data_IF_548834053185
#
_entry.id   IF_548834053185
#
_cell.length_a   1.000
_cell.length_b   1.000
_cell.length_c   1.000
_cell.angle_alpha   90.00
_cell.angle_beta   90.00
_cell.angle_gamma   90.00
#
_symmetry.space_group_name_H-M   'P 1'
#
loop_
_entity.id
_entity.type
_entity.pdbx_description
1 polymer ?
#
# COMPACT_ATOMS: atom_id res chain seq x y z
N UNK A 1 -47.30 -55.36 10.61
CA UNK A 1 -48.88 -55.06 10.37
C UNK A 1 -49.79 -53.79 10.92
N UNK A 2 -50.17 -53.09 9.88
CA UNK A 2 -50.98 -52.70 9.31
C UNK A 2 -50.42 -51.18 9.04
N UNK A 3 -50.47 -50.81 7.81
CA UNK A 3 -51.26 -50.33 6.73
C UNK A 3 -51.69 -48.47 6.89
N UNK A 4 -51.32 -48.16 5.79
CA UNK A 4 -51.86 -47.07 4.66
C UNK A 4 -53.09 -46.61 5.26
N UNK A 5 -53.11 -45.25 5.32
CA UNK A 5 -54.23 -44.63 4.46
C UNK A 5 -53.52 -43.21 3.90
N UNK A 6 -53.43 -43.02 2.62
CA UNK A 6 -53.60 -41.40 1.66
C UNK A 6 -54.63 -41.59 1.61
N UNK A 7 -54.65 -39.88 1.89
CA UNK A 7 -55.30 -38.61 1.46
C UNK A 7 -55.36 -37.48 0.14
N UNK A 8 -55.76 -38.08 -1.26
CA UNK A 8 -55.73 -36.87 -1.64
C UNK A 8 -56.87 -35.70 -1.39
N UNK A 9 -56.32 -34.38 -1.20
CA UNK A 9 -57.38 -33.19 -1.58
C UNK A 9 -56.90 -32.91 -2.57
N UNK A 10 -57.63 -32.50 -3.10
CA UNK A 10 -57.86 -31.83 -4.93
C UNK A 10 -58.06 -30.45 -4.31
N UNK A 11 -58.22 -29.20 -4.62
CA UNK A 11 -59.09 -28.05 -4.77
C UNK A 11 -58.82 -27.13 -5.37
N UNK A 12 -58.96 -27.14 -6.67
CA UNK A 12 -59.20 -25.60 -7.56
C UNK A 12 -58.43 -24.63 -7.71
N UNK A 13 -58.05 -24.44 -9.11
CA UNK A 13 -57.12 -23.20 -9.47
C UNK A 13 -58.12 -21.49 -9.28
N UNK A 14 -57.82 -21.15 -9.16
CA UNK A 14 -58.50 -19.51 -9.02
C UNK A 14 -57.10 -18.80 -9.63
N UNK A 15 -57.43 -18.38 -10.71
CA UNK A 15 -56.51 -17.43 -11.68
C UNK A 15 -57.55 -15.91 -11.29
N UNK A 16 -56.82 -15.22 -10.78
CA UNK A 16 -56.79 -13.80 -11.17
C UNK A 16 -55.42 -12.90 -11.38
N UNK A 17 -55.36 -12.77 -12.45
CA UNK A 17 -54.88 -11.26 -12.62
C UNK A 17 -53.23 -11.03 -12.27
N UNK A 18 -52.27 -10.44 -13.10
CA UNK A 18 -51.42 -9.57 -13.70
C UNK A 18 -50.93 -8.70 -13.40
N UNK A 19 -49.84 -9.08 -12.84
CA UNK A 19 -48.62 -8.21 -12.35
C UNK A 19 -47.19 -8.57 -12.96
N UNK A 20 -46.88 -8.44 -14.05
CA UNK A 20 -45.28 -8.10 -14.85
C UNK A 20 -44.95 -7.31 -14.12
N UNK A 21 -44.29 -7.44 -12.55
CA UNK A 21 -43.64 -7.07 -12.04
C UNK A 21 -41.87 -7.66 -12.63
N UNK A 22 -41.06 -6.92 -13.33
CA UNK A 22 -39.92 -7.22 -13.69
C UNK A 22 -39.14 -7.77 -12.80
N UNK A 23 -38.63 -8.99 -12.06
CA UNK A 23 -37.66 -8.63 -11.01
C UNK A 23 -36.40 -8.34 -12.11
N UNK A 24 -35.84 -7.09 -10.58
CA UNK A 24 -34.58 -6.66 -10.95
C UNK A 24 -33.84 -7.64 -11.86
N UNK A 25 -33.71 -7.73 -12.98
CA UNK A 25 -32.47 -8.35 -13.46
C UNK A 25 -30.99 -8.09 -12.64
N UNK A 26 -30.80 -9.26 -12.02
CA UNK A 26 -29.48 -9.20 -11.09
C UNK A 26 -28.36 -9.07 -12.45
N UNK A 27 -28.05 -8.11 -12.87
CA UNK A 27 -27.28 -7.46 -13.64
C UNK A 27 -25.92 -8.37 -13.36
N UNK A 28 -25.24 -9.73 -14.10
CA UNK A 28 -24.31 -10.50 -13.58
C UNK A 28 -23.20 -9.76 -13.98
N UNK A 29 -22.35 -10.04 -13.08
CA UNK A 29 -21.03 -9.19 -13.50
C UNK A 29 -20.01 -9.68 -14.56
N UNK A 30 -19.67 -8.93 -15.58
CA UNK A 30 -19.09 -9.28 -17.09
C UNK A 30 -17.69 -9.13 -16.91
N UNK A 31 -17.00 -10.40 -17.26
CA UNK A 31 -15.68 -10.86 -17.70
C UNK A 31 -15.45 -9.94 -18.83
N UNK A 32 -14.41 -9.50 -19.07
CA UNK A 32 -13.39 -8.57 -19.88
C UNK A 32 -12.05 -9.28 -20.41
N UNK A 33 -12.24 -10.04 -20.76
CA UNK A 33 -10.97 -11.07 -21.54
C UNK A 33 -10.25 -10.05 -22.49
N UNK A 34 -8.91 -9.56 -21.77
CA UNK A 34 -7.89 -8.94 -22.63
C UNK A 34 -6.78 -9.62 -23.07
N UNK A 35 -6.50 -10.02 -24.20
CA UNK A 35 -5.32 -10.38 -24.81
C UNK A 35 -4.41 -9.51 -24.61
N UNK A 36 -2.29 -10.16 -25.05
CA UNK A 36 -1.29 -9.54 -25.28
C UNK A 36 -2.07 -8.68 -26.58
N UNK A 37 -1.25 -7.73 -26.56
CA UNK A 37 -1.35 -7.10 -27.89
C UNK A 37 -2.75 -6.07 -28.31
N UNK A 38 -3.96 -6.31 -26.90
CA UNK A 38 -5.33 -6.02 -26.73
C UNK A 38 -5.00 -4.74 -25.80
N UNK A 39 -5.70 -3.22 -26.10
CA UNK A 39 -6.19 -2.23 -25.02
C UNK A 39 -6.90 -2.92 -24.43
N UNK A 40 -5.74 -2.39 -22.70
CA UNK A 40 -6.44 -2.99 -21.70
C UNK A 40 -6.96 -1.41 -21.11
N UNK A 41 -6.63 0.05 -21.45
CA UNK A 41 -8.06 0.65 -21.03
C UNK A 41 -9.42 0.77 -21.83
N UNK A 42 -9.53 0.18 -22.79
CA UNK A 42 -10.47 0.21 -23.68
C UNK A 42 -11.36 -0.61 -23.01
N UNK A 43 -10.56 -2.18 -22.29
CA UNK A 43 -11.68 -2.75 -21.81
C UNK A 43 -12.37 -2.11 -20.29
N UNK A 44 -11.17 -1.69 -19.43
CA UNK A 44 -11.50 -0.86 -18.61
C UNK A 44 -12.78 0.10 -18.61
N UNK A 45 -12.44 1.17 -20.22
CA UNK A 45 -13.48 2.16 -19.74
C UNK A 45 -14.85 1.63 -20.81
N UNK A 46 -15.41 0.18 -21.01
CA UNK A 46 -16.31 -0.63 -21.34
C UNK A 46 -17.25 -1.38 -19.94
N UNK A 47 -16.24 -1.73 -19.19
CA UNK A 47 -16.55 -2.32 -17.62
C UNK A 47 -17.25 -1.49 -16.54
N UNK A 48 -18.36 -2.12 -16.85
CA UNK A 48 -19.63 -1.42 -15.49
C UNK A 48 -19.15 -1.64 -14.14
N UNK A 49 -19.60 -1.13 -12.84
CA UNK A 49 -19.13 -1.40 -11.47
C UNK A 49 -19.59 -2.73 -11.25
N UNK A 50 -18.51 -3.52 -10.47
CA UNK A 50 -18.41 -5.10 -10.53
C UNK A 50 -17.81 -5.80 -11.56
N UNK A 51 -17.84 -5.22 -12.65
CA UNK A 51 -16.99 -6.04 -13.97
C UNK A 51 -15.82 -6.61 -13.70
N UNK A 52 -14.93 -7.55 -14.17
CA UNK A 52 -13.67 -7.70 -14.17
C UNK A 52 -13.24 -7.89 -15.53
N UNK A 53 -12.01 -6.88 -15.82
CA UNK A 53 -10.95 -7.12 -16.72
C UNK A 53 -9.86 -8.42 -16.08
N UNK A 54 -9.47 -8.97 -17.18
CA UNK A 54 -8.71 -10.35 -17.21
C UNK A 54 -7.88 -10.26 -17.97
N UNK A 55 -6.85 -10.37 -17.78
CA UNK A 55 -5.39 -9.73 -18.79
C UNK A 55 -5.02 -11.22 -18.89
N UNK A 56 -4.76 -11.56 -20.14
CA UNK A 56 -4.50 -13.09 -20.06
C UNK A 56 -2.94 -13.17 -20.06
N UNK A 57 -2.35 -14.26 -19.64
CA UNK A 57 -0.86 -14.60 -19.85
C UNK A 57 -0.02 -13.94 -20.51
N UNK A 58 1.04 -13.19 -20.72
CA UNK A 58 1.61 -12.54 -21.30
C UNK A 58 1.92 -10.95 -21.52
N UNK A 59 2.91 -9.95 -21.93
CA UNK A 59 3.31 -8.75 -22.04
C UNK A 59 1.33 -7.68 -22.40
N UNK A 60 1.42 -7.05 -22.01
CA UNK A 60 0.38 -5.70 -21.84
C UNK A 60 0.99 -4.62 -21.91
N UNK A 61 0.94 -3.46 -22.93
CA UNK A 61 1.48 -2.70 -22.96
C UNK A 61 0.28 -1.01 -22.36
N UNK A 62 1.06 -0.24 -21.69
CA UNK A 62 0.99 0.74 -21.62
C UNK A 62 0.46 1.84 -20.44
N UNK A 63 -0.61 2.20 -19.79
CA UNK A 63 -1.03 3.02 -18.73
C UNK A 63 -2.08 2.61 -18.51
N UNK A 64 -2.96 2.35 -17.85
CA UNK A 64 -4.22 2.04 -17.12
C UNK A 64 -5.11 3.07 -16.41
N UNK A 65 -6.24 3.98 -16.40
CA UNK A 65 -6.75 4.85 -15.75
C UNK A 65 -7.98 4.08 -15.25
N UNK A 66 -8.12 3.52 -13.73
CA UNK A 66 -9.40 3.25 -13.36
C UNK A 66 -10.04 3.90 -12.60
N UNK A 67 -11.30 4.33 -12.81
CA UNK A 67 -12.23 5.08 -12.27
C UNK A 67 -13.31 4.80 -11.99
N UNK A 68 -13.91 3.44 -12.28
CA UNK A 68 -15.08 2.48 -12.33
C UNK A 68 -14.92 1.65 -10.81
N UNK A 69 -15.86 2.38 -9.81
CA UNK A 69 -15.96 1.46 -8.72
C UNK A 69 -16.50 0.20 -8.50
N UNK A 70 -15.59 -0.89 -7.96
CA UNK A 70 -15.76 -1.94 -7.78
C UNK A 70 -15.06 -2.91 -8.74
N UNK A 71 -14.94 -2.34 -9.76
CA UNK A 71 -13.80 -2.72 -10.88
C UNK A 71 -12.80 -3.87 -10.20
N UNK A 72 -12.56 -5.19 -11.15
CA UNK A 72 -11.62 -5.82 -10.33
C UNK A 72 -11.09 -6.06 -11.53
N UNK A 73 -9.59 -5.79 -11.87
CA UNK A 73 -8.83 -5.67 -12.69
C UNK A 73 -7.75 -6.46 -12.24
N UNK A 74 -7.47 -7.79 -13.30
CA UNK A 74 -6.59 -8.55 -12.59
C UNK A 74 -5.94 -9.95 -13.72
N UNK A 75 -4.83 -10.41 -13.67
CA UNK A 75 -3.72 -11.22 -14.04
C UNK A 75 -4.18 -12.06 -13.94
N UNK A 76 -3.89 -13.02 -15.33
CA UNK A 76 -3.18 -14.95 -14.61
C UNK A 76 -2.47 -15.18 -13.86
N UNK A 77 -1.93 -14.76 -12.89
CA UNK A 77 -0.98 -14.45 -12.85
C UNK A 77 0.77 -13.83 -12.48
N UNK A 78 1.92 -14.23 -12.25
CA UNK A 78 3.09 -13.05 -12.23
C UNK A 78 3.37 -13.34 -13.88
N UNK A 79 2.98 -14.27 -14.66
CA UNK A 79 3.37 -14.00 -16.09
C UNK A 79 2.32 -13.05 -16.86
N UNK A 80 0.94 -12.67 -16.29
CA UNK A 80 1.03 -11.61 -16.91
C UNK A 80 1.49 -10.37 -16.28
N UNK A 81 2.23 -9.65 -17.41
CA UNK A 81 2.81 -8.24 -16.69
C UNK A 81 3.12 -6.95 -17.73
N UNK A 82 2.10 -6.19 -17.12
CA UNK A 82 2.21 -4.75 -17.45
C UNK A 82 3.19 -3.90 -17.71
N UNK A 83 3.80 -3.34 -18.57
CA UNK A 83 4.75 -2.14 -18.91
C UNK A 83 4.58 -1.44 -19.65
N UNK A 84 5.40 -0.42 -19.31
CA UNK A 84 5.09 0.96 -19.95
C UNK A 84 5.26 0.93 -21.66
N UNK A 85 4.42 1.85 -22.67
CA UNK A 85 4.27 1.65 -24.13
C UNK A 85 5.59 1.68 -24.76
N UNK A 86 5.71 0.72 -25.82
CA UNK A 86 6.55 0.83 -26.19
C UNK A 86 7.25 2.49 -26.87
N UNK A 87 8.87 2.85 -26.83
CA UNK A 87 8.83 3.90 -27.03
C UNK A 87 8.70 5.65 -25.69
N UNK A 88 7.93 5.19 -24.72
CA UNK A 88 7.67 5.64 -23.50
C UNK A 88 8.90 6.26 -22.70
N UNK A 89 9.62 7.41 -22.90
CA UNK A 89 10.56 7.60 -22.24
C UNK A 89 10.99 7.30 -20.82
N UNK A 90 11.99 7.00 -20.09
CA UNK A 90 11.89 6.66 -18.87
C UNK A 90 12.64 8.21 -18.56
N UNK A 91 12.56 9.06 -19.67
CA UNK A 91 13.18 10.33 -19.03
C UNK A 91 12.67 11.21 -18.55
N UNK A 92 13.46 11.97 -17.50
CA UNK A 92 12.83 13.21 -16.25
C UNK A 92 11.31 13.70 -17.35
N UNK A 93 9.98 13.65 -15.90
CA UNK A 93 9.28 14.24 -16.27
C UNK A 93 9.68 15.95 -17.09
N UNK A 94 8.81 16.52 -18.03
CA UNK A 94 9.34 18.24 -17.98
C UNK A 94 8.84 18.68 -16.58
N UNK A 95 9.61 19.67 -16.09
CA UNK A 95 8.96 20.75 -15.33
C UNK A 95 8.31 21.94 -16.09
N UNK A 96 7.26 21.93 -16.25
CA UNK A 96 7.25 23.15 -16.52
C UNK A 96 6.20 23.34 -18.01
N UNK A 97 5.41 23.34 -18.06
CA UNK A 97 4.43 23.90 -19.57
C UNK A 97 3.02 24.21 -19.49
N UNK A 98 2.29 24.74 -19.30
CA UNK A 98 1.10 25.14 -19.15
C UNK A 98 0.96 24.76 -20.25
N UNK A 99 -0.41 24.23 -20.71
CA UNK A 99 -1.41 23.64 -21.93
C UNK A 99 -1.99 22.47 -22.19
N UNK A 100 -3.31 22.54 -22.40
CA UNK A 100 -3.85 21.13 -22.59
C UNK A 100 -4.17 20.51 -21.30
N UNK A 101 -5.56 20.70 -21.49
CA UNK A 101 -6.71 19.81 -20.00
C UNK A 101 -6.51 18.85 -20.43
N UNK A 102 -6.83 17.46 -19.41
CA UNK A 102 -6.90 15.95 -19.58
C UNK A 102 -6.18 15.19 -19.54
N UNK A 103 -5.31 15.54 -20.73
CA UNK A 103 -3.89 14.54 -21.13
C UNK A 103 -3.14 14.98 -20.21
N UNK A 104 -2.40 16.30 -19.54
CA UNK A 104 -1.64 15.93 -18.73
C UNK A 104 -1.73 15.22 -17.25
N UNK A 105 -3.16 15.07 -17.06
CA UNK A 105 -3.04 14.75 -15.41
C UNK A 105 -3.65 13.25 -15.76
N UNK A 106 -3.20 12.34 -17.07
CA UNK A 106 -3.37 11.01 -17.16
C UNK A 106 -2.55 9.98 -16.48
N UNK A 107 -2.53 8.65 -16.42
CA UNK A 107 -2.01 7.84 -15.57
C UNK A 107 -0.20 7.71 -16.33
N UNK A 108 -0.46 8.11 -17.73
CA UNK A 108 0.76 7.85 -18.67
C UNK A 108 1.40 9.00 -18.36
N UNK A 109 0.74 9.96 -18.58
CA UNK A 109 1.83 11.53 -18.31
C UNK A 109 2.10 11.79 -16.98
N UNK A 110 1.88 10.50 -16.04
CA UNK A 110 2.18 11.09 -14.81
C UNK A 110 3.54 10.07 -14.69
N UNK A 111 3.51 8.76 -15.52
CA UNK A 111 4.70 8.07 -15.47
C UNK A 111 3.83 7.03 -14.84
N UNK A 112 2.79 6.70 -14.61
CA UNK A 112 2.22 5.55 -13.73
C UNK A 112 2.19 4.53 -14.24
N UNK A 113 1.76 3.22 -13.67
CA UNK A 113 1.41 1.92 -14.83
C UNK A 113 -0.04 2.21 -14.77
N UNK A 114 -0.70 1.73 -13.20
CA UNK A 114 -1.97 1.46 -12.84
C UNK A 114 -2.00 2.97 -12.04
N UNK A 115 -3.35 3.60 -12.76
CA UNK A 115 -3.80 4.49 -11.66
C UNK A 115 -5.18 4.37 -11.26
N UNK A 116 -5.59 4.56 -9.68
CA UNK A 116 -6.94 4.01 -8.92
C UNK A 116 -7.31 5.75 -8.78
N UNK A 117 -8.00 6.24 -8.99
CA UNK A 117 -8.40 7.62 -9.35
C UNK A 117 -9.62 8.08 -9.01
N UNK A 118 -10.09 8.65 -7.68
CA UNK A 118 -11.48 9.03 -7.62
C UNK A 118 -11.16 10.58 -7.24
N UNK A 119 -12.46 11.48 -7.18
CA UNK A 119 -12.19 12.83 -6.75
C UNK A 119 -12.36 13.26 -5.48
N UNK A 120 -12.11 14.62 -5.18
CA UNK A 120 -12.30 14.61 -3.77
C UNK A 120 -13.85 14.92 -3.12
N UNK A 121 -14.65 14.75 -4.24
CA UNK A 121 -16.08 14.96 -3.30
C UNK A 121 -16.56 13.55 -3.72
N UNK A 122 -16.14 12.47 -4.54
CA UNK A 122 -16.26 11.53 -4.97
C UNK A 122 -14.54 10.23 -4.99
N UNK A 123 -14.94 9.79 -3.63
CA UNK A 123 -14.00 8.27 -4.14
C UNK A 123 -14.11 7.31 -4.59
N UNK A 124 -13.25 6.96 -5.33
CA UNK A 124 -13.45 5.78 -6.14
C UNK A 124 -13.30 4.47 -5.33
N UNK A 125 -14.43 3.82 -5.05
CA UNK A 125 -14.53 2.39 -4.33
C UNK A 125 -14.44 1.15 -4.59
N UNK A 126 -13.80 0.45 -3.57
CA UNK A 126 -14.29 -1.34 -4.20
C UNK A 126 -12.85 -1.58 -5.21
N UNK A 127 -12.47 -0.88 -5.65
CA UNK A 127 -11.24 -1.47 -6.77
C UNK A 127 -10.47 -2.56 -6.11
N UNK A 128 -10.43 -3.83 -7.24
CA UNK A 128 -9.30 -4.45 -6.51
C UNK A 128 -8.47 -4.57 -7.95
N UNK A 129 -7.04 -4.71 -7.99
CA UNK A 129 -5.75 -4.79 -8.43
C UNK A 129 -5.31 -6.10 -8.00
N UNK A 130 -4.83 -7.49 -8.98
CA UNK A 130 -4.75 -8.91 -8.49
C UNK A 130 -3.83 -9.26 -9.58
N UNK A 131 -2.76 -10.06 -8.63
CA UNK A 131 -2.41 -11.47 -9.49
C UNK A 131 -1.86 -10.51 -10.88
N UNK A 132 -0.86 -10.05 -10.88
CA UNK A 132 -0.06 -9.68 -12.14
C UNK A 132 1.01 -8.90 -11.64
N UNK A 133 1.87 -8.92 -12.29
CA UNK A 133 3.26 -8.02 -12.64
C UNK A 133 3.21 -6.09 -13.37
N UNK A 134 3.57 -5.64 -12.67
CA UNK A 134 3.44 -4.26 -13.13
C UNK A 134 5.15 -3.88 -13.01
N UNK A 135 5.98 -3.13 -13.75
CA UNK A 135 7.38 -3.18 -14.21
C UNK A 135 7.47 -1.77 -14.92
N UNK A 136 8.49 -1.55 -14.59
CA UNK A 136 9.41 -0.77 -15.66
C UNK A 136 8.79 0.76 -16.07
N UNK A 137 8.06 1.32 -15.16
CA UNK A 137 7.08 2.77 -15.17
C UNK A 137 8.03 3.87 -14.37
N UNK A 138 7.85 5.11 -15.38
CA UNK A 138 9.13 5.97 -14.92
C UNK A 138 8.84 6.32 -13.34
N UNK A 139 7.71 6.12 -12.79
CA UNK A 139 7.68 6.67 -11.14
C UNK A 139 6.92 5.79 -10.50
N UNK A 140 5.17 5.14 -10.57
CA UNK A 140 5.06 3.83 -9.69
C UNK A 140 4.23 3.08 -10.71
N UNK A 141 4.76 1.89 -10.01
CA UNK A 141 3.47 0.89 -10.50
C UNK A 141 2.28 0.44 -10.53
N UNK A 142 1.85 1.18 -9.37
CA UNK A 142 0.07 1.34 -8.87
C UNK A 142 0.31 2.60 -8.17
N UNK A 143 -0.80 3.27 -8.75
CA UNK A 143 -0.86 4.42 -7.84
C UNK A 143 -2.40 4.67 -7.53
N UNK A 144 -2.94 5.08 -6.05
CA UNK A 144 -3.74 5.13 -6.00
C UNK A 144 -4.52 6.70 -5.34
N UNK A 145 -5.55 7.66 -5.72
CA UNK A 145 -5.65 8.69 -5.34
C UNK A 145 -7.18 9.03 -5.12
N UNK A 146 -7.99 8.97 -3.55
CA UNK A 146 -8.94 9.08 -3.40
C UNK A 146 -9.88 8.26 -3.39
N UNK A 147 -9.05 6.99 -3.35
CA UNK A 147 -9.29 5.49 -3.11
C UNK A 147 -9.93 5.06 -1.74
N UNK A 148 -11.15 4.48 -1.82
CA UNK A 148 -11.90 3.53 -0.65
C UNK A 148 -12.06 2.10 -0.80
N UNK A 149 -11.56 1.24 -0.05
CA UNK A 149 -11.68 -0.38 -0.15
C UNK A 149 -11.12 -0.59 -0.90
N UNK A 150 -9.98 -0.29 -1.48
CA UNK A 150 -8.74 -0.78 -2.40
C UNK A 150 -8.19 -1.62 -1.99
N UNK A 151 -8.59 -3.34 -2.89
CA UNK A 151 -7.59 -4.47 -2.60
C UNK A 151 -6.60 -4.66 -3.88
N UNK A 152 -5.23 -4.37 -3.19
CA UNK A 152 -4.10 -4.63 -3.95
C UNK A 152 -3.42 -6.17 -3.54
N UNK A 153 -3.85 -7.20 -3.91
CA UNK A 153 -3.31 -8.63 -3.63
C UNK A 153 -2.61 -8.96 -4.96
N UNK A 154 -1.47 -10.20 -4.27
CA UNK A 154 -0.98 -11.30 -5.25
C UNK A 154 -0.17 -9.87 -6.49
N UNK A 155 -0.14 -9.06 -6.35
CA UNK A 155 0.99 -8.44 -7.24
C UNK A 155 2.46 -8.17 -7.24
N UNK A 156 3.21 -8.34 -8.43
CA UNK A 156 4.55 -7.67 -8.15
C UNK A 156 4.81 -6.63 -8.66
N UNK A 157 5.20 -5.91 -7.96
CA UNK A 157 5.20 -4.32 -8.42
C UNK A 157 7.10 -4.13 -8.08
N UNK A 158 8.25 -4.52 -9.47
CA UNK A 158 9.18 -4.16 -9.70
C UNK A 158 9.50 -2.54 -10.40
N UNK A 159 10.91 -2.73 -10.25
CA UNK A 159 11.84 -1.46 -10.95
C UNK A 159 10.75 -1.12 -11.69
N UNK A 160 10.37 -0.42 -10.95
CA UNK A 160 9.70 1.17 -11.20
C UNK A 160 10.33 2.37 -10.38
N UNK A 161 10.36 3.13 -11.07
CA UNK A 161 11.41 4.49 -11.10
C UNK A 161 11.19 5.22 -9.74
N UNK A 162 10.11 5.22 -9.10
CA UNK A 162 9.94 5.82 -7.53
C UNK A 162 9.02 4.66 -6.50
N UNK A 163 8.02 4.59 -6.97
CA UNK A 163 7.03 3.61 -5.95
C UNK A 163 6.67 2.44 -6.36
N UNK A 164 6.46 1.05 -5.71
CA UNK A 164 5.97 0.03 -6.21
C UNK A 164 4.27 0.44 -5.99
N UNK A 165 3.88 0.51 -5.24
CA UNK A 165 2.62 0.40 -5.02
C UNK A 165 2.48 2.07 -3.98
N UNK A 166 1.29 2.85 -4.61
CA UNK A 166 1.60 3.77 -3.31
C UNK A 166 0.02 4.48 -3.57
N UNK A 167 -0.34 5.09 -2.11
CA UNK A 167 -1.90 5.98 -2.52
C UNK A 167 -1.45 7.22 -1.58
N UNK A 168 -2.79 7.99 -1.82
CA UNK A 168 -2.48 9.11 -1.14
C UNK A 168 -4.11 9.38 -0.81
N UNK A 169 -4.43 10.30 -0.17
CA UNK A 169 -5.83 10.38 0.02
C UNK A 169 -7.23 9.24 0.26
N UNK A 170 -6.34 7.83 0.47
CA UNK A 170 -7.17 6.59 0.80
C UNK A 170 -7.53 6.03 1.85
N UNK A 171 -8.59 5.43 1.71
CA UNK A 171 -8.99 4.74 3.43
C UNK A 171 -9.35 3.59 3.03
N UNK A 172 -9.02 2.59 4.06
CA UNK A 172 -10.05 1.20 4.10
C UNK A 172 -9.29 0.08 2.80
N UNK A 173 -7.67 0.73 2.63
CA UNK A 173 -6.82 -0.12 2.10
C UNK A 173 -6.42 -1.79 2.38
N UNK A 174 -6.48 -2.15 1.84
CA UNK A 174 -6.02 -4.10 1.88
C UNK A 174 -5.19 -4.31 0.51
N UNK A 175 -3.85 -4.39 1.40
CA UNK A 175 -2.43 -4.78 0.68
C UNK A 175 -2.13 -6.00 0.78
N UNK A 176 -2.31 -7.34 0.47
CA UNK A 176 -1.71 -8.40 0.85
C UNK A 176 -1.17 -9.31 -0.05
N UNK A 177 -0.30 -10.10 0.41
CA UNK A 177 0.54 -10.66 -0.33
C UNK A 177 0.84 -10.50 -1.83
N UNK A 178 1.80 -8.82 -1.80
CA UNK A 178 2.55 -8.33 -2.90
C UNK A 178 3.86 -8.37 -2.42
N UNK A 179 4.52 -8.01 -3.85
CA UNK A 179 6.37 -8.53 -3.63
C UNK A 179 6.08 -7.05 -4.43
N UNK A 180 6.75 -5.69 -3.53
CA UNK A 180 7.53 -4.69 -3.87
C UNK A 180 8.75 -5.07 -4.22
N UNK A 181 9.31 -5.03 -4.87
CA UNK A 181 11.00 -4.95 -5.10
C UNK A 181 11.94 -3.98 -5.93
N UNK A 182 13.25 -3.67 -5.78
CA UNK A 182 13.77 -2.66 -6.22
C UNK A 182 13.34 -1.79 -7.34
N UNK A 183 12.23 -1.15 -6.30
CA UNK A 183 11.19 0.31 -6.77
C UNK A 183 12.24 0.83 -6.06
N UNK A 184 12.68 2.66 -7.02
CA UNK A 184 13.65 3.89 -6.83
C UNK A 184 13.46 4.29 -5.48
N UNK A 185 12.09 4.28 -4.92
CA UNK A 185 12.18 5.09 -3.20
C UNK A 185 11.07 3.53 -2.99
N UNK A 186 10.52 4.01 -2.51
CA UNK A 186 9.60 2.82 -1.29
C UNK A 186 8.63 1.97 -2.08
N UNK A 187 8.55 0.44 -1.69
CA UNK A 187 8.17 -0.53 -2.04
C UNK A 187 6.48 -0.42 -1.66
N UNK A 188 5.90 -0.11 -0.68
CA UNK A 188 4.53 0.41 -0.17
C UNK A 188 4.76 2.06 -0.03
N UNK A 189 4.24 2.71 -0.43
CA UNK A 189 3.96 4.52 -0.35
C UNK A 189 2.61 4.67 0.56
N UNK A 190 2.57 5.04 1.75
CA UNK A 190 1.05 5.28 2.21
C UNK A 190 1.21 6.96 2.58
N UNK A 191 0.63 8.10 2.30
CA UNK A 191 0.22 9.29 2.33
C UNK A 191 -1.26 9.74 2.41
N UNK A 192 -1.02 11.32 3.14
CA UNK A 192 -2.55 12.10 3.30
C UNK A 192 -2.16 12.43 2.42
N UNK A 193 -1.13 13.06 1.97
CA UNK A 193 -1.14 14.05 0.58
C UNK A 193 0.29 14.28 0.53
N UNK A 194 1.20 14.15 -0.74
CA UNK A 194 2.83 14.46 -1.13
C UNK A 194 2.73 16.11 -1.28
N UNK A 195 1.61 16.72 -1.79
CA UNK A 195 1.88 17.96 -2.38
C UNK A 195 1.78 19.15 -1.31
N UNK A 196 0.62 18.64 -0.60
CA UNK A 196 0.31 19.66 0.76
C UNK A 196 0.41 19.63 1.89
N UNK A 197 0.23 20.64 3.24
CA UNK A 197 1.05 20.04 4.09
C UNK A 197 -0.31 20.32 4.96
N UNK A 198 -1.01 18.98 5.66
CA UNK A 198 -1.88 18.61 6.04
C UNK A 198 -2.06 17.99 6.71
N UNK A 199 -2.63 18.00 8.58
CA UNK A 199 -2.57 16.96 9.61
C UNK A 199 -2.62 15.59 8.78
N UNK A 200 -3.04 14.44 9.76
CA UNK A 200 -2.69 12.75 9.72
C UNK A 200 -4.40 12.76 8.99
N UNK A 201 -4.33 12.19 8.49
CA UNK A 201 -5.85 11.32 7.83
C UNK A 201 -5.66 9.90 8.51
N UNK A 202 -7.01 10.26 9.43
CA UNK A 202 -7.61 8.53 9.80
C UNK A 202 -7.78 7.38 8.34
N UNK A 203 -6.65 6.50 8.43
CA UNK A 203 -7.12 5.54 7.14
C UNK A 203 -8.43 4.72 7.26
N UNK A 204 -9.14 4.75 8.32
CA UNK A 204 -10.28 3.66 8.77
C UNK A 204 -9.88 2.49 8.98
N UNK A 205 -8.74 1.85 9.17
CA UNK A 205 -8.43 0.58 9.63
C UNK A 205 -7.13 0.01 8.06
N UNK A 206 -6.75 1.02 7.25
CA UNK A 206 -6.09 -0.05 5.95
C UNK A 206 -4.93 -1.18 6.90
N UNK A 207 -4.96 -2.06 6.13
CA UNK A 207 -4.01 -3.67 6.09
C UNK A 207 -3.02 -3.16 4.86
N UNK A 208 -1.52 -3.69 5.74
CA UNK A 208 -0.04 -3.75 4.75
C UNK A 208 0.37 -5.41 5.45
N UNK A 209 -0.20 -6.28 4.55
CA UNK A 209 -0.10 -7.00 5.42
C UNK A 209 0.95 -8.44 4.09
N UNK A 210 0.79 -9.52 5.07
CA UNK A 210 1.79 -10.75 4.71
C UNK A 210 2.39 -10.30 3.03
N UNK A 211 3.23 -9.43 3.09
CA UNK A 211 3.79 -8.90 1.30
C UNK A 211 5.24 -9.18 1.74
N UNK A 212 6.07 -9.03 0.88
CA UNK A 212 7.97 -9.14 0.48
C UNK A 212 7.84 -7.78 -0.18
N UNK A 213 8.89 -7.06 0.51
CA UNK A 213 9.28 -5.67 0.07
C UNK A 213 11.08 -6.03 0.60
N UNK A 214 11.53 -5.57 -0.60
CA UNK A 214 12.82 -6.13 -0.96
C UNK A 214 13.69 -5.00 -2.05
N UNK A 215 15.04 -4.53 -1.45
CA UNK A 215 15.78 -3.59 -2.70
C UNK A 215 15.16 -2.49 -2.76
N UNK A 216 14.18 -2.09 -2.19
CA UNK A 216 14.07 -0.36 -2.29
C UNK A 216 14.66 0.42 -1.37
N UNK A 217 14.60 1.59 -1.96
CA UNK A 217 14.89 2.52 -0.13
C UNK A 217 14.42 2.64 0.70
N UNK A 218 13.10 2.04 0.64
CA UNK A 218 12.04 2.24 2.00
C UNK A 218 11.18 1.05 1.48
N UNK A 219 11.22 -0.20 2.67
CA UNK A 219 10.26 -0.93 2.33
C UNK A 219 8.40 -0.74 2.50
N UNK A 220 8.24 0.02 3.54
CA UNK A 220 7.08 0.69 3.44
C UNK A 220 7.49 1.71 4.36
N UNK A 221 6.76 3.02 3.76
CA UNK A 221 6.91 4.56 4.21
C UNK A 221 4.83 5.10 4.30
N UNK A 222 4.86 5.37 5.75
CA UNK A 222 3.55 5.53 6.07
C UNK A 222 4.18 7.15 6.69
N UNK A 223 3.61 8.42 5.72
CA UNK A 223 3.46 9.39 5.90
C UNK A 223 1.83 10.39 6.28
N UNK A 224 2.24 10.97 7.49
CA UNK A 224 0.79 11.61 7.98
C UNK A 224 -0.43 10.65 7.91
N UNK A 225 -0.84 9.83 8.33
CA UNK A 225 -2.06 9.05 8.32
C UNK A 225 -1.85 8.28 10.05
N UNK A 226 -3.06 7.75 10.07
CA UNK A 226 -3.53 7.57 11.36
C UNK A 226 -4.23 6.06 11.28
N UNK A 227 -4.45 5.36 12.31
CA UNK A 227 -4.76 3.95 12.34
C UNK A 227 -4.85 3.04 10.97
N UNK A 228 -3.79 2.91 11.18
CA UNK A 228 -3.50 1.39 9.96
C UNK A 228 -2.24 0.49 10.81
N UNK A 229 -2.28 -0.86 10.45
CA UNK A 229 -1.85 -2.50 10.56
C UNK A 229 -0.53 -2.45 9.36
N UNK A 230 0.78 -2.75 10.02
CA UNK A 230 1.66 -3.48 8.89
C UNK A 230 1.66 -4.52 9.85
N UNK A 231 1.60 -5.88 8.96
CA UNK A 231 1.93 -7.06 9.95
C UNK A 231 1.88 -8.36 8.95
N UNK A 232 2.94 -9.24 9.61
CA UNK A 232 3.42 -10.54 8.78
C UNK A 232 4.09 -10.01 8.13
N UNK A 233 4.79 -9.02 7.43
CA UNK A 233 5.32 -8.94 6.60
C UNK A 233 7.06 -9.13 6.50
N UNK A 234 7.52 -9.21 5.51
CA UNK A 234 9.28 -9.45 5.12
C UNK A 234 9.50 -8.42 4.26
N UNK A 235 10.59 -8.03 4.97
CA UNK A 235 11.59 -6.56 5.01
C UNK A 235 12.73 -7.19 4.60
N UNK A 236 13.32 -6.95 4.09
CA UNK A 236 15.29 -7.30 3.45
C UNK A 236 15.52 -6.81 2.09
N UNK A 237 17.05 -6.52 2.49
CA UNK A 237 17.91 -5.50 1.83
C UNK A 237 17.22 -4.61 1.16
N UNK A 238 16.44 -3.29 2.38
CA UNK A 238 16.07 -2.41 1.85
C UNK A 238 17.23 -1.23 2.62
N UNK A 239 16.98 0.00 2.50
CA UNK A 239 18.05 0.94 3.19
C UNK A 239 17.39 1.53 4.41
N UNK A 240 15.96 1.29 4.33
CA UNK A 240 15.19 1.43 5.68
C UNK A 240 13.86 0.30 5.32
N UNK A 241 13.15 -0.60 6.84
CA UNK A 241 12.46 -1.57 6.26
C UNK A 241 11.34 -0.13 6.36
N UNK A 242 10.59 -0.09 7.26
CA UNK A 242 9.35 0.51 8.25
C UNK A 242 9.78 1.78 8.22
N UNK A 243 9.28 3.16 8.39
CA UNK A 243 9.12 4.49 8.30
C UNK A 243 8.09 4.96 8.51
N UNK A 244 7.73 5.46 9.49
CA UNK A 244 6.59 6.24 9.92
C UNK A 244 6.65 7.34 10.31
N UNK A 245 6.21 8.25 9.76
CA UNK A 245 6.72 10.00 9.63
C UNK A 245 5.63 10.78 9.74
N UNK A 246 5.19 11.62 10.82
CA UNK A 246 4.58 13.14 10.70
C UNK A 246 5.09 14.17 10.96
N UNK A 247 4.49 15.08 11.28
CA UNK A 247 5.35 16.53 11.45
C UNK A 247 4.16 17.63 12.81
N UNK A 248 4.31 18.64 12.62
CA UNK A 248 3.72 19.16 13.66
C UNK A 248 2.48 20.04 12.81
N UNK A 249 1.27 19.52 11.84
CA UNK A 249 0.49 19.60 11.82
C UNK A 249 -0.65 18.52 12.16
N UNK A 250 -1.72 18.95 12.61
CA UNK A 250 -2.82 18.44 13.71
C UNK A 250 -3.84 17.80 12.74
N UNK A 251 -4.36 16.61 12.83
CA UNK A 251 -4.06 15.92 14.11
C UNK A 251 -2.96 14.68 13.87
N UNK A 252 -1.47 14.75 14.73
CA UNK A 252 -0.19 13.76 14.39
C UNK A 252 -0.44 12.60 13.82
N UNK A 253 0.58 12.39 13.08
CA UNK A 253 0.86 10.69 12.60
C UNK A 253 0.54 9.68 13.45
N UNK A 254 0.16 8.82 13.65
CA UNK A 254 -0.39 7.66 15.32
C UNK A 254 -0.87 6.68 14.88
N UNK A 255 -1.42 5.78 16.09
CA UNK A 255 -1.90 5.12 16.07
C UNK A 255 -2.08 4.03 14.72
N UNK A 256 -0.48 3.55 14.47
CA UNK A 256 -0.20 2.63 13.68
C UNK A 256 -0.08 1.59 14.71
N UNK A 257 -0.26 0.29 13.89
CA UNK A 257 0.11 -1.01 14.72
C UNK A 257 1.31 -1.94 13.50
N UNK A 258 2.21 -1.90 14.24
CA UNK A 258 3.14 -2.46 13.53
C UNK A 258 3.90 -4.06 14.07
N UNK A 259 3.24 -5.28 13.68
CA UNK A 259 3.10 -6.08 14.51
C UNK A 259 3.90 -7.42 13.74
N UNK A 260 4.49 -8.51 13.71
CA UNK A 260 4.41 -10.22 13.64
C UNK A 260 5.36 -10.06 12.35
N UNK A 261 6.19 -8.59 11.69
CA UNK A 261 6.76 -8.77 11.14
C UNK A 261 8.44 -9.38 10.87
N UNK A 262 9.32 -10.04 9.82
CA UNK A 262 10.14 -9.87 9.98
C UNK A 262 10.95 -9.08 9.27
N UNK A 263 11.94 -8.44 9.57
CA UNK A 263 12.58 -7.09 9.18
C UNK A 263 13.93 -8.10 9.68
N UNK A 264 15.30 -7.87 8.40
CA UNK A 264 16.38 -8.36 8.14
C UNK A 264 17.39 -8.46 7.77
N UNK A 265 18.33 -7.63 7.72
CA UNK A 265 19.15 -7.25 6.73
C UNK A 265 18.80 -6.30 5.92
N UNK A 266 18.27 -5.02 6.19
CA UNK A 266 18.19 -3.94 5.28
C UNK A 266 19.42 -2.70 5.52
N UNK A 267 20.34 -3.23 4.72
CA UNK A 267 21.81 -2.95 5.13
C UNK A 267 21.83 -2.18 3.68
N UNK A 268 21.14 -1.61 2.40
CA UNK A 268 21.09 -1.06 1.37
C UNK A 268 21.47 0.39 1.52
N UNK A 269 22.64 0.69 0.86
CA UNK A 269 22.90 2.11 1.40
C UNK A 269 22.33 3.41 -0.05
N UNK A 270 21.48 4.00 0.86
CA UNK A 270 20.98 4.86 -0.41
C UNK A 270 21.20 6.11 0.25
N UNK A 271 21.70 7.18 -0.89
CA UNK A 271 22.17 8.74 -0.79
C UNK A 271 21.05 9.37 -0.22
N UNK A 272 21.83 10.48 0.15
CA UNK A 272 21.06 11.67 0.97
C UNK A 272 19.85 12.24 -0.52
N UNK A 273 18.54 12.40 0.27
CA UNK A 273 17.99 13.27 -0.82
C UNK A 273 17.87 14.87 -0.67
N UNK A 274 16.65 15.51 -0.91
CA UNK A 274 16.66 16.57 -1.05
C UNK A 274 15.51 16.96 0.50
N UNK A 275 15.10 15.64 0.76
CA UNK A 275 13.85 15.51 1.82
C UNK A 275 14.10 14.78 2.54
N UNK A 276 15.24 13.82 2.75
CA UNK A 276 15.73 12.49 3.52
C UNK A 276 17.14 12.42 3.66
N UNK A 277 17.52 12.47 4.99
CA UNK A 277 19.40 12.23 4.72
C UNK A 277 19.66 10.71 4.45
N UNK A 278 20.73 10.50 4.22
CA UNK A 278 21.56 8.77 3.57
C UNK A 278 20.67 7.91 4.73
N UNK A 279 20.18 6.85 4.38
CA UNK A 279 19.41 5.66 4.81
C UNK A 279 20.29 4.66 4.84
N UNK A 280 21.01 3.70 5.76
CA UNK A 280 21.13 2.58 5.85
C UNK A 280 20.70 1.51 7.11
N UNK A 281 20.84 0.60 6.62
CA UNK A 281 20.48 -0.33 8.34
C UNK A 281 19.38 0.20 9.30
N UNK A 282 18.15 0.74 8.74
CA UNK A 282 17.21 1.36 9.38
C UNK A 282 16.05 -0.05 9.66
N UNK A 283 15.45 -0.15 10.74
CA UNK A 283 14.78 -1.33 10.42
C UNK A 283 13.27 -0.90 11.20
N UNK A 284 12.92 -0.60 12.11
CA UNK A 284 11.37 0.42 12.27
C UNK A 284 12.03 1.94 12.67
N UNK A 285 11.83 2.94 12.18
CA UNK A 285 11.85 4.34 12.25
C UNK A 285 10.47 5.23 12.13
N UNK A 286 10.07 5.96 13.52
CA UNK A 286 9.18 6.88 14.06
C UNK A 286 9.93 7.92 14.46
N UNK A 287 9.17 9.24 13.34
CA UNK A 287 9.53 10.36 13.69
C UNK A 287 8.19 11.04 13.69
N UNK A 288 7.88 12.06 14.48
CA UNK A 288 6.96 13.12 14.90
C UNK A 288 5.59 12.42 14.48
N UNK A 289 5.70 11.13 15.65
CA UNK A 289 4.53 10.17 15.69
C UNK A 289 4.00 10.31 17.21
N UNK A 290 2.63 9.53 17.15
CA UNK A 290 1.91 9.45 18.41
C UNK A 290 1.33 8.23 18.67
N UNK A 291 1.15 7.69 19.50
CA UNK A 291 0.08 6.49 19.75
C UNK A 291 0.22 5.58 18.98
N UNK A 292 1.39 4.89 18.71
CA UNK A 292 1.74 3.71 17.76
C UNK A 292 2.01 2.26 18.76
N UNK A 293 1.58 1.20 18.21
CA UNK A 293 1.77 0.04 18.74
C UNK A 293 3.12 -0.50 18.03
N UNK A 294 4.38 -1.05 18.70
CA UNK A 294 5.27 -1.95 17.57
C UNK A 294 5.56 -2.92 18.59
N UNK A 295 4.99 -4.14 18.03
CA UNK A 295 5.10 -5.26 19.11
C UNK A 295 4.89 -6.52 18.11
N UNK A 296 5.65 -7.74 19.53
CA UNK A 296 5.66 -9.01 18.35
C UNK A 296 6.66 -9.20 16.93
N UNK A 297 7.51 -7.98 16.47
CA UNK A 297 8.63 -8.31 15.35
C UNK A 297 9.34 -9.33 15.72
N UNK A 298 10.32 -9.98 14.10
CA UNK A 298 11.55 -9.94 14.60
C UNK A 298 12.45 -9.10 13.93
N UNK A 299 13.18 -8.24 14.22
CA UNK A 299 14.21 -7.67 13.89
C UNK A 299 15.64 -7.88 14.17
N UNK A 300 16.48 -8.01 12.50
CA UNK A 300 17.53 -8.78 12.98
C UNK A 300 18.89 -8.50 12.01
N UNK A 301 20.07 -7.87 12.27
CA UNK A 301 21.01 -7.62 11.20
C UNK A 301 21.03 -6.37 10.46
N UNK A 302 20.43 -5.41 11.29
CA UNK A 302 19.97 -3.99 10.45
C UNK A 302 21.02 -2.96 10.53
N UNK A 303 22.06 -2.95 10.23
CA UNK A 303 23.52 -2.98 10.27
C UNK A 303 23.80 -1.73 9.60
N UNK A 304 24.06 -0.44 9.98
CA UNK A 304 24.12 1.20 8.81
C UNK A 304 24.96 2.11 9.86
N UNK A 305 25.45 3.40 9.41
CA UNK A 305 26.21 4.42 9.87
C UNK A 305 25.18 5.95 9.96
N UNK A 306 24.00 5.53 9.20
CA UNK A 306 23.29 6.66 8.84
C UNK A 306 22.80 7.08 10.41
N UNK A 307 22.00 8.49 10.44
CA UNK A 307 21.15 8.89 11.31
C UNK A 307 20.11 7.98 12.18
N UNK A 308 19.37 7.26 11.25
CA UNK A 308 18.42 6.55 11.29
C UNK A 308 18.59 5.06 11.55
N UNK A 309 20.10 4.39 11.60
CA UNK A 309 20.66 3.09 11.58
C UNK A 309 20.25 2.39 12.84
N UNK A 310 19.66 1.11 13.08
CA UNK A 310 19.15 0.56 14.17
C UNK A 310 17.95 -0.36 14.39
N UNK A 311 17.59 -1.25 14.74
CA UNK A 311 16.38 -2.10 15.18
C UNK A 311 15.33 -1.34 15.33
N UNK A 312 15.10 -0.65 16.19
CA UNK A 312 13.64 0.22 16.61
C UNK A 312 14.53 1.70 16.88
N UNK A 313 13.83 2.62 15.79
CA UNK A 313 14.60 4.13 16.20
C UNK A 313 13.26 5.12 16.42
N UNK A 314 13.20 5.92 17.26
CA UNK A 314 12.31 6.75 18.22
C UNK A 314 13.23 8.14 17.66
N UNK A 315 13.14 8.53 16.08
CA UNK A 315 14.30 10.03 15.61
C UNK A 315 13.20 11.32 16.20
N UNK A 316 14.31 11.81 16.88
CA UNK A 316 14.12 13.35 16.58
C UNK A 316 13.99 13.78 15.46
N UNK A 317 12.44 14.38 15.33
CA UNK A 317 11.76 14.75 14.09
C UNK A 317 12.91 16.13 13.61
N UNK A 318 12.40 15.70 11.78
CA UNK A 318 12.98 16.71 11.23
C UNK A 318 12.61 18.51 11.20
N UNK A 319 11.61 18.54 11.42
CA UNK A 319 10.43 19.50 11.79
C UNK A 319 10.25 20.34 12.89
N UNK A 320 10.84 19.46 14.18
CA UNK A 320 10.91 19.79 15.73
C UNK A 320 9.84 19.21 16.27
N UNK A 321 8.65 18.10 15.80
CA UNK A 321 7.50 17.72 16.36
C UNK A 321 8.36 16.52 16.72
N UNK A 322 7.74 16.29 18.35
CA UNK A 322 7.64 15.35 19.00
C UNK A 322 7.34 13.83 19.27
N UNK A 323 7.55 13.11 19.17
CA UNK A 323 7.09 11.60 19.13
C UNK A 323 6.88 11.04 20.46
N UNK A 324 5.58 10.92 20.95
CA UNK A 324 4.85 10.76 22.14
C UNK A 324 4.08 9.25 22.16
N UNK A 325 3.96 8.69 23.46
CA UNK A 325 3.13 7.72 24.08
C UNK A 325 3.08 6.80 22.88
N UNK A 326 4.68 6.50 22.23
CA UNK A 326 4.64 5.24 21.37
C UNK A 326 4.66 3.84 22.30
N UNK A 327 4.26 2.84 22.23
CA UNK A 327 4.48 1.53 22.86
C UNK A 327 5.20 0.66 21.92
N UNK A 328 6.67 0.07 22.71
CA UNK A 328 7.21 -0.71 21.66
C UNK A 328 7.64 -1.76 23.06
N UNK A 329 6.60 -2.81 22.30
CA UNK A 329 6.73 -4.16 23.08
C UNK A 329 7.17 -5.54 22.29
N UNK A 330 7.74 -6.20 23.20
CA UNK A 330 7.65 -7.85 22.90
C UNK A 330 7.96 -7.98 21.46
N UNK A 331 9.07 -7.09 21.15
CA UNK A 331 9.99 -7.05 20.23
C UNK A 331 11.38 -8.30 20.31
N UNK A 332 11.58 -9.08 19.21
CA UNK A 332 13.03 -9.63 19.52
C UNK A 332 13.72 -9.07 18.58
N UNK A 333 14.74 -8.64 18.83
CA UNK A 333 15.95 -7.34 18.59
C UNK A 333 17.34 -8.39 18.37
N UNK A 334 18.06 -8.54 17.26
CA UNK A 334 19.50 -9.04 17.59
C UNK A 334 20.00 -8.44 16.40
N UNK A 335 21.58 -8.16 16.76
CA UNK A 335 22.48 -7.74 15.75
C UNK A 335 22.23 -6.74 15.05
N UNK A 336 21.11 -5.37 15.47
CA UNK A 336 21.39 -4.40 14.71
C UNK A 336 22.34 -3.56 15.60
N UNK A 337 22.41 -2.35 14.13
CA UNK A 337 23.78 -1.45 14.60
C UNK A 337 22.99 -0.41 13.98
N UNK A 338 23.56 1.08 15.28
CA UNK A 338 24.32 1.13 16.37
C UNK A 338 23.57 0.06 17.59
N UNK A 339 22.35 0.27 16.92
CA UNK A 339 21.43 -0.35 18.52
C UNK A 339 20.23 -1.33 18.21
N UNK A 340 20.14 -1.99 19.10
CA UNK A 340 18.38 -2.50 18.66
C UNK A 340 17.69 -2.02 18.77
N UNK A 341 17.63 -0.67 20.12
CA UNK A 341 16.51 0.01 20.60
C UNK A 341 17.36 1.65 20.32
N UNK A 342 17.10 2.64 19.54
CA UNK A 342 17.16 3.53 19.83
C UNK A 342 16.30 4.58 19.94
N UNK A 343 16.38 5.41 21.30
CA UNK A 343 15.74 6.80 21.59
C UNK A 343 16.36 8.16 21.41
N UNK A 344 16.25 8.94 20.45
CA UNK A 344 16.78 10.12 19.98
C UNK A 344 15.84 11.39 20.32
N UNK A 345 14.43 10.90 20.86
CA UNK A 345 13.34 11.94 20.40
C UNK A 345 12.92 12.63 22.17
N UNK A 346 13.15 13.80 22.27
CA UNK A 346 12.31 14.39 23.62
C UNK A 346 11.35 14.26 24.16
N UNK A 347 10.35 13.22 23.46
CA UNK A 347 9.24 13.30 23.32
C UNK A 347 8.53 12.32 24.74
N UNK A 348 7.15 12.79 24.79
CA UNK A 348 7.10 12.04 26.51
C UNK A 348 6.17 10.78 26.38
N UNK A 349 6.08 9.61 26.85
CA UNK A 349 5.64 8.63 27.53
C UNK A 349 5.75 7.77 26.28
N UNK A 350 6.89 7.96 25.70
CA UNK A 350 7.49 6.67 25.03
C UNK A 350 7.59 5.23 26.02
N UNK A 351 7.54 4.07 25.72
CA UNK A 351 7.65 3.16 26.31
C UNK A 351 8.58 1.84 25.63
N UNK A 352 9.44 1.02 26.49
CA UNK A 352 10.41 0.37 25.61
C UNK A 352 10.04 -1.16 26.96
N UNK A 353 8.69 -2.02 26.56
CA UNK A 353 8.61 -3.13 28.07
C UNK A 353 8.76 -4.39 27.57
N UNK A 354 8.98 -5.24 27.51
CA UNK A 354 9.97 -7.06 27.62
C UNK A 354 10.46 -7.08 26.00
N UNK A 355 10.99 -6.37 25.66
CA UNK A 355 11.46 -6.22 24.21
C UNK A 355 12.72 -7.56 24.56
N UNK A 356 12.90 -8.72 24.20
CA UNK A 356 14.39 -8.99 23.90
C UNK A 356 15.64 -8.69 22.77
N UNK A 357 16.53 -7.66 23.40
CA UNK A 357 17.10 -7.19 22.68
C UNK A 357 18.55 -7.03 23.56
N UNK A 358 19.42 -6.75 23.17
CA UNK A 358 20.83 -6.56 23.72
C UNK A 358 21.82 -4.92 23.76
N UNK A 359 21.32 -4.01 22.82
CA UNK A 359 22.09 -2.81 22.92
C UNK A 359 20.95 -2.18 22.92
N UNK A 360 20.87 -0.73 23.56
CA UNK A 360 19.86 0.56 23.46
C UNK A 360 20.84 1.49 23.58
N UNK A 361 20.33 2.35 22.82
CA UNK A 361 20.97 3.93 22.83
C UNK A 361 19.52 5.31 23.35
N UNK A 362 19.80 5.78 24.64
CA UNK A 362 20.15 5.24 26.08
C UNK A 362 20.18 4.07 26.29
N UNK A 363 21.16 3.71 27.05
CA UNK A 363 21.45 2.65 27.76
C UNK A 363 19.70 1.92 28.89
N UNK A 364 19.72 0.80 28.94
CA UNK A 364 18.27 0.83 29.50
C UNK A 364 16.93 0.72 28.67
N UNK A 365 16.79 0.79 27.84
CA UNK A 365 15.69 0.48 26.70
C UNK A 365 15.66 -0.82 26.41
N UNK A 366 16.12 -1.81 26.98
CA UNK A 366 16.53 -3.45 26.84
C UNK A 366 15.55 -3.83 27.67
#
# INVERSE_FOLDING_TARGET
MNKCHIAYLACAAALLGTGLGAAPSTAGHTVHLVRPGESVQKAVDSARPGDTVLLAHGTHHGSVDVTTPGLTLRGMGRGTVLVPEAGASTAAVPTGGAGAGRAADSCAAAGNGICVTGTKDRGVDGVTIASLTVTGFAKTGIHANEADRLTVRNVTAVRNGVWGIATERSARGVFRGNTARDNGDAGLFLANTVKEEEGATDTGGTVVAHNRLEGNRIGVTIRRLRNLTVAGNHLTGNCAAVFVVGDENKPKAGLVTVRENRIERNNKSCPKTARLDALQGSGIVLTGTEDNLITQNVIRDNVGTSPLSGGIVVFKSFVGTTSERNRISDNLLQGNSPADLVNTDPGVGNTFQGNSCLSSRPAGLC
#
